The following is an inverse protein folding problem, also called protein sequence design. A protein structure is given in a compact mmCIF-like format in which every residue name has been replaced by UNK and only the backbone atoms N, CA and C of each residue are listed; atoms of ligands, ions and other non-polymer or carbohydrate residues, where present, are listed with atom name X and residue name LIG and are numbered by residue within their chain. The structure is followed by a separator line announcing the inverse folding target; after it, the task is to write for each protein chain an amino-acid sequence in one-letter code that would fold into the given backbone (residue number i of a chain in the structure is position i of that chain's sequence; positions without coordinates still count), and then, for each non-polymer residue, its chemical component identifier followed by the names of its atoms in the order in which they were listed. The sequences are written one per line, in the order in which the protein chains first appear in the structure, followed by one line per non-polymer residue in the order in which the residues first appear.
data_IF_858176397250
#
_entry.id   IF_858176397250
#
_cell.length_a   1.000
_cell.length_b   1.000
_cell.length_c   1.000
_cell.angle_alpha   90.00
_cell.angle_beta   90.00
_cell.angle_gamma   90.00
#
_symmetry.space_group_name_H-M   'P 1'
#
loop_
_entity.id
_entity.type
_entity.pdbx_description
1 polymer ?
#
# COMPACT_ATOMS: atom_id res chain seq x y z
N UNK A 1 -9.09 -5.92 4.67
CA UNK A 1 -8.09 -5.79 3.69
C UNK A 1 -8.81 -4.38 3.40
N UNK A 2 -9.45 -4.21 2.45
CA UNK A 2 -10.12 -3.07 1.73
C UNK A 2 -10.13 -1.54 2.83
N UNK A 3 -10.86 -1.90 3.54
CA UNK A 3 -10.70 -0.03 4.88
C UNK A 3 -9.67 0.34 5.08
N UNK A 4 -8.70 -0.61 5.51
CA UNK A 4 -6.70 -0.44 5.29
C UNK A 4 -6.65 -0.10 4.55
N UNK A 5 -6.84 -0.13 3.17
CA UNK A 5 -6.67 0.05 2.11
C UNK A 5 -6.77 1.81 1.08
N UNK A 6 -8.02 2.21 2.04
CA UNK A 6 -8.55 3.40 2.03
C UNK A 6 -8.13 4.16 2.82
N UNK A 7 -7.84 4.13 4.16
CA UNK A 7 -6.96 4.40 5.10
C UNK A 7 -5.54 5.42 4.78
N UNK A 8 -4.59 4.30 4.34
CA UNK A 8 -3.43 4.41 4.07
C UNK A 8 -3.15 4.85 2.43
N UNK A 9 -4.45 4.90 1.60
CA UNK A 9 -4.54 5.69 0.42
C UNK A 9 -4.81 7.65 0.72
N UNK A 10 -5.83 7.68 1.49
CA UNK A 10 -6.71 8.96 2.09
C UNK A 10 -5.44 9.85 3.23
N UNK A 11 -5.27 8.89 4.21
CA UNK A 11 -4.58 9.51 5.25
C UNK A 11 -3.27 9.66 4.99
N UNK A 12 -2.62 8.81 4.43
CA UNK A 12 -1.38 8.40 4.57
C UNK A 12 -0.53 8.92 3.16
N UNK A 13 -1.54 9.40 2.29
CA UNK A 13 -1.18 9.51 0.74
C UNK A 13 -0.74 8.33 -0.04
N UNK A 14 -0.07 6.91 0.15
CA UNK A 14 0.47 6.10 0.04
C UNK A 14 -0.34 5.50 -1.89
N UNK A 15 0.42 5.64 -2.46
CA UNK A 15 0.19 4.99 -3.62
C UNK A 15 -0.15 3.36 -4.04
N UNK A 16 -1.06 2.85 -4.69
CA UNK A 16 -1.59 1.68 -4.51
C UNK A 16 -0.60 0.33 -4.38
N UNK A 17 0.35 0.51 -4.76
CA UNK A 17 1.40 -0.82 -5.53
C UNK A 17 2.34 -0.52 -3.95
N UNK A 18 2.04 0.49 -3.50
CA UNK A 18 3.13 0.89 -1.93
C UNK A 18 2.08 -0.03 -0.67
N UNK A 19 0.77 0.74 -1.18
CA UNK A 19 -0.23 -0.21 -0.32
C UNK A 19 0.05 -1.76 -0.20
N UNK A 20 -0.33 -2.35 -1.05
CA UNK A 20 -0.51 -3.53 -1.59
C UNK A 20 0.64 -4.35 -1.23
N UNK A 21 2.49 -3.93 -1.57
CA UNK A 21 3.28 -4.23 -1.39
C UNK A 21 3.99 -4.16 0.25
N UNK A 22 3.37 -3.21 1.01
CA UNK A 22 3.56 -3.25 2.56
C UNK A 22 3.80 -4.67 3.22
N UNK A 23 4.83 -4.56 3.53
CA UNK A 23 5.44 -5.99 4.76
C UNK A 23 4.98 -5.37 6.08
N UNK A 24 4.81 -6.42 7.01
CA UNK A 24 4.58 -5.94 8.67
C UNK A 24 6.00 -5.77 9.08
N UNK A 25 7.23 -5.81 8.46
CA UNK A 25 8.81 -5.69 8.92
C UNK A 25 9.02 -4.42 8.32
N UNK A 26 8.49 -3.51 7.50
CA UNK A 26 8.24 -1.82 7.70
C UNK A 26 6.93 -1.07 8.35
N UNK A 27 6.08 -1.60 9.33
CA UNK A 27 5.04 -1.04 10.38
C UNK A 27 5.39 -1.06 11.45
N UNK A 28 6.10 0.06 12.35
CA UNK A 28 6.35 0.57 13.30
C UNK A 28 4.91 0.88 13.89
N UNK A 29 4.08 0.28 15.10
CA UNK A 29 2.96 0.33 15.63
C UNK A 29 3.07 -0.09 17.27
N UNK A 30 3.79 0.05 17.38
CA UNK A 30 4.12 -0.61 18.99
C UNK A 30 3.22 0.69 19.84
N UNK A 31 3.07 0.21 21.58
CA UNK A 31 2.08 1.02 21.91
C UNK A 31 2.91 2.60 22.48
N UNK A 32 4.16 2.55 22.40
CA UNK A 32 4.53 3.42 22.70
C UNK A 32 4.75 4.70 21.70
N UNK A 33 5.27 4.05 20.46
CA UNK A 33 5.12 4.85 18.80
C UNK A 33 3.48 5.71 18.81
N UNK A 34 2.63 4.21 19.43
CA UNK A 34 1.22 4.71 19.44
C UNK A 34 1.09 6.35 20.25
N UNK A 35 1.27 6.00 21.94
CA UNK A 35 1.01 6.97 22.52
C UNK A 35 2.36 8.78 22.03
N UNK A 36 3.03 8.01 21.68
CA UNK A 36 4.17 9.27 21.35
C UNK A 36 3.57 9.97 19.93
N UNK A 37 2.83 9.44 18.87
CA UNK A 37 2.19 10.03 17.84
C UNK A 37 3.84 9.65 16.92
N UNK A 38 4.38 8.79 17.35
CA UNK A 38 5.62 8.30 16.50
C UNK A 38 5.32 6.80 15.69
N UNK A 39 4.45 6.42 15.46
CA UNK A 39 3.89 5.54 14.53
C UNK A 39 4.20 5.65 13.28
N UNK A 40 4.29 4.77 12.53
CA UNK A 40 5.08 5.05 11.03
C UNK A 40 4.82 3.69 9.99
N UNK A 41 5.13 3.90 8.94
CA UNK A 41 5.78 3.16 7.89
C UNK A 41 6.72 3.51 7.06
N UNK A 42 7.68 2.51 6.55
CA UNK A 42 8.74 2.84 5.86
C UNK A 42 8.30 2.13 4.14
N UNK A 43 8.27 3.20 3.42
CA UNK A 43 7.85 2.76 1.67
C UNK A 43 9.37 2.65 1.26
N UNK A 44 9.53 1.41 0.96
CA UNK A 44 10.88 1.10 0.40
C UNK A 44 10.52 0.06 -0.62
N UNK A 45 9.17 -0.90 -0.86
CA UNK A 45 8.81 -1.40 -1.74
C UNK A 45 7.24 -1.42 -2.03
N UNK A 46 6.92 -1.81 -3.40
CA UNK A 46 5.58 -1.93 -3.99
C UNK A 46 5.81 -3.48 -4.71
N UNK A 47 4.34 -3.51 -4.74
CA UNK A 47 3.66 -4.73 -5.35
C UNK A 47 3.38 -4.42 -6.80
N UNK A 48 3.63 -5.23 -7.98
CA UNK A 48 3.54 -4.83 -9.18
C UNK A 48 3.85 -6.10 -10.24
N UNK A 49 2.63 -6.02 -11.24
CA UNK A 49 2.43 -6.81 -12.07
C UNK A 49 3.37 -6.16 -13.65
N UNK A 50 4.71 -7.42 -13.68
CA UNK A 50 5.81 -7.25 -14.43
C UNK A 50 5.51 -8.25 -15.88
N UNK A 51 5.68 -7.81 -17.12
CA UNK A 51 5.72 -8.15 -18.46
C UNK A 51 7.43 -9.39 -18.01
N UNK A 52 7.27 -10.96 -17.92
CA UNK A 52 7.96 -12.31 -17.55
C UNK A 52 9.04 -12.35 -18.47
N UNK A 53 8.86 -12.04 -19.37
CA UNK A 53 10.37 -11.51 -21.18
C UNK A 53 11.09 -10.33 -20.16
N UNK A 54 10.42 -9.08 -19.96
CA UNK A 54 10.85 -8.14 -19.64
C UNK A 54 11.71 -8.40 -18.25
N UNK A 55 11.30 -9.14 -17.61
CA UNK A 55 11.76 -9.11 -16.39
C UNK A 55 13.07 -9.78 -16.88
N UNK A 56 13.25 -10.59 -17.04
CA UNK A 56 14.38 -12.16 -17.38
C UNK A 56 15.14 -11.15 -18.36
N UNK A 57 14.97 -10.05 -19.25
CA UNK A 57 15.73 -9.61 -20.19
C UNK A 57 16.84 -8.62 -18.93
N UNK A 58 16.02 -8.13 -17.53
CA UNK A 58 16.77 -6.87 -16.64
C UNK A 58 17.45 -7.88 -15.86
N UNK A 59 17.55 -9.13 -15.74
CA UNK A 59 18.29 -10.34 -14.58
C UNK A 59 17.65 -9.89 -13.77
N UNK A 60 16.19 -9.76 -13.49
CA UNK A 60 15.36 -9.80 -12.34
C UNK A 60 16.07 -8.53 -11.65
N UNK A 61 16.49 -7.13 -11.78
CA UNK A 61 16.91 -5.90 -11.51
C UNK A 61 15.69 -5.91 -10.78
N UNK A 62 16.05 -5.43 -9.53
CA UNK A 62 15.03 -4.45 -7.81
C UNK A 62 13.75 -5.34 -7.82
N UNK A 63 14.09 -6.84 -8.09
CA UNK A 63 13.28 -7.68 -7.83
C UNK A 63 13.43 -8.86 -6.07
N UNK A 64 12.58 -7.76 -5.43
CA UNK A 64 12.50 -8.80 -4.31
C UNK A 64 12.09 -10.20 -3.70
N UNK A 65 10.73 -10.54 -4.63
CA UNK A 65 10.42 -11.51 -4.49
C UNK A 65 9.25 -11.69 -5.45
N UNK A 66 9.02 -13.01 -6.50
CA UNK A 66 8.25 -13.06 -7.40
C UNK A 66 7.32 -14.62 -6.27
N UNK A 67 5.75 -13.96 -6.82
CA UNK A 67 4.54 -14.68 -6.54
C UNK A 67 4.64 -15.66 -7.42
N UNK A 68 4.07 -17.02 -6.87
CA UNK A 68 3.54 -18.07 -7.58
C UNK A 68 2.53 -17.74 -8.35
N UNK A 69 2.74 -18.05 -9.89
CA UNK A 69 1.36 -18.09 -10.82
C UNK A 69 0.37 -19.07 -10.30
N UNK A 70 -1.16 -19.24 -10.49
CA UNK A 70 -2.42 -20.10 -10.37
C UNK A 70 -2.52 -20.17 -11.80
N UNK A 71 -1.80 -19.60 -12.74
CA UNK A 71 -2.39 -19.56 -13.91
C UNK A 71 -1.34 -19.89 -15.23
N UNK A 72 -1.39 -21.17 -16.20
CA UNK A 72 -0.62 -21.91 -16.46
C UNK A 72 -0.25 -20.82 -17.84
N UNK A 73 0.89 -20.80 -18.55
CA UNK A 73 0.96 -19.71 -19.50
C UNK A 73 0.93 -17.89 -19.71
N UNK A 74 0.88 -17.30 -18.06
CA UNK A 74 0.99 -16.14 -17.75
C UNK A 74 2.10 -15.62 -18.20
N UNK A 75 2.25 -14.47 -19.48
CA UNK A 75 3.05 -13.52 -19.75
C UNK A 75 3.21 -12.89 -18.64
N UNK A 76 2.82 -12.27 -17.63
CA UNK A 76 3.06 -11.54 -16.22
C UNK A 76 3.33 -12.05 -14.99
N UNK A 77 4.48 -11.49 -14.64
CA UNK A 77 4.74 -11.81 -12.94
C UNK A 77 4.27 -11.19 -12.20
N UNK A 78 3.27 -11.23 -11.38
CA UNK A 78 3.30 -10.23 -10.08
C UNK A 78 4.66 -10.41 -9.12
N UNK A 79 4.94 -9.58 -8.84
CA UNK A 79 6.66 -9.16 -8.00
C UNK A 79 6.38 -8.01 -6.94
N UNK A 80 7.26 -8.10 -5.80
CA UNK A 80 7.30 -7.33 -4.58
C UNK A 80 8.90 -7.32 -5.24
N UNK A 81 9.34 -5.35 -5.34
CA UNK A 81 9.93 -4.78 -6.19
C UNK A 81 10.31 -3.90 -5.47
N UNK A 82 11.43 -2.81 -5.23
CA UNK A 82 12.14 -1.44 -5.03
C UNK A 82 11.49 -0.82 -6.24
N UNK A 83 10.96 0.46 -5.63
CA UNK A 83 10.50 1.74 -6.25
C UNK A 83 11.53 2.03 -6.94
N UNK A 84 10.92 2.48 -8.28
CA UNK A 84 11.86 3.22 -9.35
C UNK A 84 12.76 4.14 -8.77
N UNK A 85 12.17 5.45 -7.73
CA UNK A 85 13.48 6.45 -7.59
C UNK A 85 13.34 6.07 -6.34
N UNK A 86 15.19 6.70 -5.91
CA UNK A 86 15.45 7.04 -4.40
C UNK A 86 14.57 7.90 -3.95
N UNK A 87 13.89 8.73 -4.25
CA UNK A 87 12.83 9.78 -3.93
C UNK A 87 11.50 9.19 -3.29
N UNK A 88 11.04 7.61 -3.90
CA UNK A 88 10.24 7.02 -3.47
C UNK A 88 10.39 6.04 -2.25
N UNK A 89 11.68 6.28 -1.67
CA UNK A 89 11.90 5.77 -0.91
C UNK A 89 11.65 6.72 0.74
N UNK A 90 10.71 6.18 1.60
CA UNK A 90 10.42 7.50 2.32
C UNK A 90 9.50 6.80 4.00
N UNK A 91 9.41 8.04 5.16
CA UNK A 91 8.65 7.47 6.17
C UNK A 91 7.52 8.39 5.49
N UNK A 92 6.36 7.56 6.34
CA UNK A 92 5.49 7.82 6.39
C UNK A 92 4.69 7.87 7.58
N UNK A 93 4.38 9.04 8.36
CA UNK A 93 3.91 9.18 9.62
C UNK A 93 2.45 8.34 9.85
N UNK A 94 1.89 7.46 10.32
CA UNK A 94 0.49 7.50 10.69
C UNK A 94 -0.86 8.29 11.73
N UNK A 95 -1.32 8.56 11.23
CA UNK A 95 -2.28 9.48 12.51
C UNK A 95 -2.80 7.74 13.45
N UNK A 96 -3.00 8.04 14.41
CA UNK A 96 -2.74 7.58 15.88
C UNK A 96 -4.54 6.58 15.63
N UNK A 97 -5.50 6.92 14.44
CA UNK A 97 -6.03 5.96 14.34
C UNK A 97 -5.90 5.04 13.03
N UNK A 98 -5.05 5.21 12.31
CA UNK A 98 -4.43 4.49 11.70
C UNK A 98 -3.85 3.22 11.69
N UNK A 99 -2.68 3.58 13.06
CA UNK A 99 -2.19 2.94 13.32
C UNK A 99 -2.60 1.81 14.55
N UNK A 100 -3.50 2.16 15.42
CA UNK A 100 -4.74 1.35 16.06
C UNK A 100 -5.72 0.64 15.31
N UNK A 101 -6.09 0.73 14.27
CA UNK A 101 -6.61 0.03 12.82
C UNK A 101 -5.81 -1.18 12.63
N UNK A 102 -4.53 -0.71 12.00
CA UNK A 102 -3.43 -1.78 11.75
C UNK A 102 -2.94 -2.62 13.21
N UNK A 103 -3.32 -2.78 13.68
CA UNK A 103 -2.68 -2.97 15.08
C UNK A 103 -3.83 -4.13 15.29
N UNK A 104 -5.20 -3.53 15.39
CA UNK A 104 -6.23 -5.00 15.09
C UNK A 104 -6.42 -5.70 13.67
N UNK A 105 -6.12 -5.29 12.92
CA UNK A 105 -5.26 -5.82 11.59
C UNK A 105 -4.95 -6.90 11.33
N UNK A 106 -3.81 -6.84 12.35
CA UNK A 106 -2.56 -7.50 12.64
C UNK A 106 -2.89 -8.59 13.34
N UNK A 107 -4.20 -8.50 14.87
CA UNK A 107 -4.36 -9.60 14.97
C UNK A 107 -5.33 -10.47 14.90
N UNK A 108 -6.29 -9.64 13.68
CA UNK A 108 -6.75 -10.66 13.13
C UNK A 108 -6.56 -11.42 12.18
N UNK A 109 -5.91 -10.90 11.62
CA UNK A 109 -4.87 -11.47 10.45
C UNK A 109 -4.03 -12.95 10.82
N UNK A 110 -3.56 -12.39 12.24
CA UNK A 110 -2.58 -13.84 13.00
C UNK A 110 -3.39 -14.92 13.42
N UNK A 111 -4.59 -14.37 13.58
CA UNK A 111 -5.47 -15.37 14.28
C UNK A 111 -6.28 -16.38 13.17
N UNK A 112 -6.03 -15.72 11.69
CA UNK A 112 -6.79 -16.40 10.99
C UNK A 112 -5.52 -17.23 10.43
N UNK A 113 -4.66 -16.65 10.46
CA UNK A 113 -3.41 -17.38 10.04
C UNK A 113 -3.25 -18.96 10.94
N UNK A 114 -3.09 -18.61 11.71
CA UNK A 114 -3.17 -19.60 13.15
C UNK A 114 -4.37 -20.72 12.68
N UNK A 115 -5.60 -20.24 12.52
CA UNK A 115 -7.05 -20.96 12.09
C UNK A 115 -6.46 -21.92 10.83
N UNK A 116 -5.91 -20.86 9.63
CA UNK A 116 -5.51 -21.77 8.57
C UNK A 116 -4.24 -22.66 8.63
N UNK A 117 -3.46 -22.29 9.31
CA UNK A 117 -2.19 -23.49 9.52
C UNK A 117 -1.45 -23.50 8.23
N UNK A 118 -1.38 -24.59 7.51
CA UNK A 118 -0.62 -24.38 6.33
C UNK A 118 -1.12 -24.07 4.81
N UNK A 119 -2.59 -24.03 5.18
CA UNK A 119 -3.28 -23.15 3.80
C UNK A 119 -2.71 -22.10 3.83
N UNK A 120 -2.50 -21.33 4.50
CA UNK A 120 -1.77 -19.91 4.80
C UNK A 120 -0.44 -19.38 3.94
N UNK A 121 -0.83 -18.96 3.32
CA UNK A 121 1.15 -18.36 2.48
C UNK A 121 1.33 -17.65 3.15
N UNK A 122 2.06 -17.50 4.22
CA UNK A 122 2.62 -16.29 4.88
C UNK A 122 3.94 -15.33 3.55
N UNK A 123 3.54 -14.24 3.49
CA UNK A 123 4.45 -13.65 2.92
C UNK A 123 4.73 -12.30 3.60
N UNK A 124 4.73 -12.51 4.87
CA UNK A 124 4.78 -11.61 5.85
C UNK A 124 4.05 -9.81 4.76
N UNK A 125 3.29 -9.75 4.53
CA UNK A 125 2.20 -8.55 3.74
C UNK A 125 0.91 -8.16 4.56
N UNK A 126 1.00 -6.89 4.79
CA UNK A 126 -0.32 -6.44 5.63
C UNK A 126 -1.26 -6.37 4.67
N UNK A 127 -1.02 -6.51 3.66
CA UNK A 127 -2.70 -6.25 2.74
C UNK A 127 -2.33 -7.74 1.93
N UNK A 128 -3.25 -8.46 2.39
CA UNK A 128 -3.23 -9.96 1.87
C UNK A 128 -4.42 -10.38 1.87
N UNK A 129 -4.60 -11.89 0.80
CA UNK A 129 -5.98 -12.03 1.18
C UNK A 129 -6.30 -13.50 1.86
N UNK A 130 -7.60 -13.56 2.21
CA UNK A 130 -7.83 -14.52 3.86
C UNK A 130 -6.88 -15.57 3.38
N UNK A 131 -6.16 -16.24 2.64
CA UNK A 131 -5.46 -17.31 2.55
C UNK A 131 -3.56 -16.57 2.55
N UNK A 132 -3.68 -15.25 2.51
CA UNK A 132 -2.50 -15.01 2.64
C UNK A 132 -1.80 -14.75 1.18
N UNK A 133 -2.29 -15.15 0.34
CA UNK A 133 -1.80 -14.59 -0.96
C UNK A 133 -1.54 -13.19 -1.22
N UNK A 134 -0.83 -12.15 -2.27
CA UNK A 134 -0.56 -10.77 -2.14
C UNK A 134 -1.80 -10.49 -2.96
N UNK A 135 -2.62 -9.40 -1.87
CA UNK A 135 -3.91 -8.30 -2.63
C UNK A 135 -3.22 -7.75 -4.51
N UNK A 136 -3.56 -8.08 -5.58
CA UNK A 136 -3.43 -7.11 -6.29
C UNK A 136 -3.94 -5.51 -6.91
N UNK A 137 -3.48 -5.02 -7.18
CA UNK A 137 -3.99 -3.61 -7.52
C UNK A 137 -5.54 -3.41 -7.79
N UNK A 138 -5.42 -4.12 -8.85
CA UNK A 138 -7.11 -4.32 -9.40
C UNK A 138 -7.82 -4.76 -8.92
N UNK A 139 -7.73 -5.92 -7.57
CA UNK A 139 -9.05 -6.33 -6.84
C UNK A 139 -9.28 -5.30 -5.68
N UNK A 140 -8.41 -4.37 -5.33
CA UNK A 140 -8.69 -2.94 -4.71
C UNK A 140 -9.34 -1.90 -5.69
N UNK A 141 -9.05 -1.79 -6.79
CA UNK A 141 -9.55 -0.68 -7.71
C UNK A 141 -11.31 -1.08 -7.95
N UNK A 142 -10.99 -2.68 -8.38
CA UNK A 142 -12.53 -2.83 -8.74
C UNK A 142 -13.20 -3.07 -7.60
N UNK A 143 -12.87 -3.17 -6.51
CA UNK A 143 -13.94 -3.43 -5.06
C UNK A 143 -13.97 -1.44 -4.31
N UNK A 144 -13.52 -0.70 -5.15
CA UNK A 144 -13.79 0.64 -4.55
C UNK A 144 -14.79 1.56 -5.96
N UNK A 145 -14.38 0.90 -6.84
CA UNK A 145 -15.33 1.10 -7.63
C UNK A 145 -17.12 0.38 -7.67
N UNK A 146 -17.14 -0.96 -7.28
CA UNK A 146 -17.89 -1.23 -6.62
C UNK A 146 -19.00 -0.56 -4.92
N UNK A 147 -17.80 -0.18 -4.50
CA UNK A 147 -18.22 0.90 -3.32
C UNK A 147 -18.62 2.36 -3.42
N UNK A 148 -18.08 2.72 -4.52
CA UNK A 148 -19.10 4.19 -5.10
C UNK A 148 -20.41 3.54 -6.06
N UNK A 149 -20.30 2.24 -6.87
CA UNK A 149 -21.89 2.23 -7.38
C UNK A 149 -22.81 2.09 -6.60
N UNK A 150 -22.27 1.19 -5.30
CA UNK A 150 -23.17 0.51 -4.48
C UNK A 150 -23.91 1.69 -3.57
N UNK A 151 -23.42 2.88 -3.52
CA UNK A 151 -23.56 4.02 -2.51
C UNK A 151 -24.12 5.19 -3.40
N UNK A 152 -24.54 5.37 -4.73
CA UNK A 152 -24.50 6.31 -5.79
C UNK A 152 -23.39 7.62 -5.71
N UNK A 153 -22.39 6.88 -5.12
CA UNK A 153 -21.55 8.60 -5.27
C UNK A 153 -20.45 8.28 -6.88
N UNK A 154 -20.11 9.29 -6.90
CA UNK A 154 -19.53 9.61 -8.10
C UNK A 154 -18.40 8.39 -8.36
N UNK A 155 -18.68 8.06 -9.31
CA UNK A 155 -17.62 7.05 -9.92
C UNK A 155 -16.05 7.43 -9.78
N UNK A 156 -15.09 7.63 -9.26
CA UNK A 156 -13.92 7.83 -9.03
C UNK A 156 -12.58 6.92 -8.95
N UNK A 157 -11.33 7.20 -9.58
CA UNK A 157 -10.42 6.16 -9.64
C UNK A 157 -10.05 5.75 -7.95
N UNK A 158 -9.22 5.15 -7.63
CA UNK A 158 -8.98 4.67 -6.62
C UNK A 158 -7.90 5.79 -6.09
N UNK A 159 -6.59 5.81 -6.76
CA UNK A 159 -5.61 7.14 -7.48
C UNK A 159 -6.55 8.50 -6.59
N UNK A 160 -7.45 8.97 -6.82
CA UNK A 160 -8.11 10.20 -6.45
C UNK A 160 -8.09 10.48 -5.22
N UNK A 161 -7.89 9.30 -3.71
CA UNK A 161 -8.04 9.22 -2.83
C UNK A 161 -6.69 10.03 -2.45
N UNK A 162 -5.76 10.07 -3.28
CA UNK A 162 -4.23 10.10 -2.64
C UNK A 162 -3.97 12.01 -3.64
N UNK A 163 -4.70 12.48 -4.43
CA UNK A 163 -5.11 13.47 -4.67
C UNK A 163 -5.66 14.45 -4.09
N UNK A 164 -6.89 13.68 -3.28
CA UNK A 164 -7.56 14.37 -2.55
C UNK A 164 -7.25 14.30 -1.04
N UNK A 165 -6.14 13.74 -0.25
CA UNK A 165 -5.48 13.91 0.70
C UNK A 165 -3.98 14.83 0.67
N UNK A 166 -3.69 15.00 -1.16
CA UNK A 166 -2.68 15.88 -1.20
C UNK A 166 -3.44 17.34 -0.90
N UNK A 167 -4.44 17.62 -1.56
CA UNK A 167 -5.04 18.90 -2.02
C UNK A 167 -5.46 19.18 -0.34
N UNK A 168 -6.24 18.43 0.24
CA UNK A 168 -6.22 18.49 2.01
C UNK A 168 -5.21 18.69 2.74
N UNK A 169 -4.06 18.18 3.13
CA UNK A 169 -2.83 18.43 3.51
C UNK A 169 -2.48 20.38 3.21
N UNK A 170 -2.49 20.40 1.97
CA UNK A 170 -1.99 21.31 1.62
C UNK A 170 -2.68 22.64 1.78
N UNK A 171 -4.33 22.53 2.61
CA UNK A 171 -5.17 22.72 2.67
C UNK A 171 -4.49 23.30 4.83
N UNK A 172 -4.11 22.23 5.04
CA UNK A 172 -3.59 22.44 6.55
C UNK A 172 -2.63 22.99 6.40
N UNK A 173 -1.62 22.88 5.95
CA UNK A 173 0.01 23.32 6.07
C UNK A 173 -0.29 25.00 5.26
N UNK A 174 -1.22 25.69 5.34
CA UNK A 174 -1.44 27.03 4.81
C UNK A 174 -0.75 27.30 3.26
N UNK A 175 -0.52 26.27 2.35
CA UNK A 175 0.22 26.42 1.40
C UNK A 175 1.57 25.67 1.37
N UNK A 176 2.28 24.98 2.65
CA UNK A 176 3.74 24.74 2.11
C UNK A 176 3.74 23.79 1.48
N UNK A 177 3.94 23.53 0.52
CA UNK A 177 4.14 22.75 -1.13
C UNK A 177 5.30 21.28 -0.79
N UNK A 178 6.34 22.12 0.48
CA UNK A 178 7.85 21.42 0.46
C UNK A 178 6.97 20.34 1.68
N UNK A 179 6.42 20.77 2.44
CA UNK A 179 6.17 19.72 3.76
C UNK A 179 5.08 18.80 3.51
N UNK A 180 4.24 18.84 1.83
CA UNK A 180 3.26 18.09 1.49
C UNK A 180 4.03 17.01 0.78
N UNK A 181 4.64 17.49 -0.58
CA UNK A 181 6.02 16.64 -0.67
C UNK A 181 6.82 15.86 -0.56
N UNK A 182 7.39 16.39 0.51
CA UNK A 182 7.82 15.21 1.67
C UNK A 182 7.17 13.94 1.98
N UNK A 183 5.79 14.61 2.35
CA UNK A 183 5.30 13.51 3.00
C UNK A 183 4.16 12.19 2.37
N UNK A 184 4.12 13.05 0.86
CA UNK A 184 3.69 12.52 -0.12
C UNK A 184 4.23 11.51 -1.52
N UNK A 185 5.90 11.97 -1.02
CA UNK A 185 6.71 11.44 -1.69
C UNK A 185 6.54 12.33 -3.60
N UNK A 186 6.15 13.46 -3.72
CA UNK A 186 5.78 13.51 -5.08
C UNK A 186 7.28 13.97 -5.63
N UNK A 187 7.98 14.02 -6.55
CA UNK A 187 9.60 14.04 -7.14
C UNK A 187 9.49 15.43 -7.88
N UNK A 188 8.31 16.34 -8.32
CA UNK A 188 8.14 17.58 -8.19
C UNK A 188 6.84 18.52 -7.55
N UNK A 189 7.31 19.67 -7.23
CA UNK A 189 6.28 20.48 -6.73
C UNK A 189 5.16 20.31 -7.42
N UNK A 190 5.20 20.60 -8.89
CA UNK A 190 4.02 20.68 -9.66
C UNK A 190 2.67 19.52 -9.18
N UNK A 191 3.41 18.29 -9.16
CA UNK A 191 2.69 16.91 -8.87
C UNK A 191 1.53 17.51 -7.09
N UNK A 192 1.75 18.39 -6.87
CA UNK A 192 0.79 18.90 -5.48
C UNK A 192 -0.43 19.65 -5.90
N UNK A 193 0.30 20.38 -7.11
CA UNK A 193 -1.52 20.92 -7.40
C UNK A 193 -2.24 20.54 -8.17
#
# INVERSE_FOLDING_TARGET
FFPICMHLAFSCSMRIGEITGLTWEDVIIDEECIATNNAKVIINKELSRVNAEAMQKLKEKDILKIFPTQKPHCTTRLVLKTPKTETSNRVVWLPKTVAELLVQYKKDQQELKEFLGSAYNDYNLVIALDNGNPVESRIVRDRFQRLCEENDYEVVVFHSLRHLSTGYKLKMTNGDVKSVQGDTGHAEAEMVF
#
